data_IF_486903541136
#
_entry.id   IF_486903541136
#
_cell.length_a   1.000
_cell.length_b   1.000
_cell.length_c   1.000
_cell.angle_alpha   90.00
_cell.angle_beta   90.00
_cell.angle_gamma   90.00
#
_symmetry.space_group_name_H-M   'P 1'
#
loop_
_entity.id
_entity.type
_entity.pdbx_description
1 polymer ?
#
# COMPACT_ATOMS: atom_id res chain seq x y z
N UNK A 1 -18.61 6.54 11.75
CA UNK A 1 -19.39 5.89 10.66
C UNK A 1 -19.59 5.82 9.63
N UNK A 2 -19.05 7.15 8.79
CA UNK A 2 -18.94 7.59 7.39
C UNK A 2 -17.75 7.38 6.94
N UNK A 3 -16.39 7.32 7.81
CA UNK A 3 -14.95 7.38 7.42
C UNK A 3 -15.00 5.63 7.36
N UNK A 4 -15.58 4.80 7.67
CA UNK A 4 -15.12 3.18 7.47
C UNK A 4 -16.01 2.74 6.80
N UNK A 5 -16.90 3.79 6.46
CA UNK A 5 -18.29 3.30 4.62
C UNK A 5 -17.20 3.45 3.93
N UNK A 6 -16.09 5.21 3.64
CA UNK A 6 -15.68 4.90 2.51
C UNK A 6 -14.25 4.38 2.55
N UNK A 7 -13.92 3.40 3.54
CA UNK A 7 -12.71 3.04 3.87
C UNK A 7 -12.97 1.11 2.98
N UNK A 8 -13.88 0.88 3.28
CA UNK A 8 -14.38 0.24 2.89
C UNK A 8 -14.90 -0.40 1.20
N UNK A 9 -15.63 1.07 0.66
CA UNK A 9 -15.29 1.29 -0.35
C UNK A 9 -14.37 0.95 -1.63
N UNK A 10 -13.20 2.23 -0.65
CA UNK A 10 -11.79 2.39 -1.50
C UNK A 10 -11.28 1.03 -0.95
N UNK A 11 -11.25 0.32 -0.24
CA UNK A 11 -10.58 -1.43 0.16
C UNK A 11 -10.96 -2.00 -1.07
N UNK A 12 -11.93 -2.08 -1.50
CA UNK A 12 -12.59 -2.88 -2.82
C UNK A 12 -11.87 -2.65 -4.24
N UNK A 13 -11.46 -1.28 -4.49
CA UNK A 13 -10.89 -0.42 -5.94
C UNK A 13 -9.54 -0.85 -5.42
N UNK A 14 -8.99 -0.15 -4.22
CA UNK A 14 -7.61 -0.57 -3.60
C UNK A 14 -6.85 -2.44 -4.37
N UNK A 15 -7.70 -3.18 -3.80
CA UNK A 15 -7.04 -4.04 -4.18
C UNK A 15 -6.46 -4.39 -5.46
N UNK A 16 -6.99 -3.71 -6.42
CA UNK A 16 -6.91 -4.08 -8.22
C UNK A 16 -5.11 -2.79 -8.43
N UNK A 17 -5.23 -2.20 -7.32
CA UNK A 17 -4.27 -1.16 -8.09
C UNK A 17 -2.90 -1.56 -7.04
N UNK A 18 -3.14 -1.86 -5.75
CA UNK A 18 -1.71 -1.64 -4.60
C UNK A 18 -1.36 -3.28 -5.09
N UNK A 19 -0.21 -2.93 -4.94
CA UNK A 19 1.31 -4.43 -5.31
C UNK A 19 1.12 -5.71 -4.35
N UNK A 20 1.48 -6.71 -4.74
CA UNK A 20 0.87 -7.87 -4.00
C UNK A 20 1.76 -7.88 -2.67
N UNK A 21 3.02 -7.16 -2.88
CA UNK A 21 4.08 -7.66 -1.59
C UNK A 21 3.35 -6.15 -0.99
N UNK A 22 2.77 -4.94 -1.24
CA UNK A 22 2.71 -4.25 0.14
C UNK A 22 1.84 -4.88 0.84
N UNK A 23 1.99 -4.83 2.14
CA UNK A 23 1.65 -5.60 3.29
C UNK A 23 1.09 -4.38 4.47
N UNK A 24 1.40 -3.77 4.43
CA UNK A 24 0.44 -2.52 5.60
C UNK A 24 -0.68 -2.13 5.20
N UNK A 25 -1.68 -2.05 5.89
CA UNK A 25 -2.76 -1.21 5.79
C UNK A 25 -3.96 -2.32 4.55
N UNK A 26 -3.80 -3.31 4.37
CA UNK A 26 -4.58 -4.29 3.41
C UNK A 26 -4.77 -5.36 4.62
N UNK A 27 -6.28 -5.93 3.79
CA UNK A 27 -6.83 -6.82 5.00
C UNK A 27 -6.22 -8.07 4.89
N UNK A 28 -5.90 -9.47 5.49
CA UNK A 28 -5.44 -10.57 5.08
C UNK A 28 -3.64 -10.52 4.87
N UNK A 29 -3.13 -8.96 4.95
CA UNK A 29 -1.57 -9.19 5.01
C UNK A 29 -1.21 -9.28 6.18
N UNK A 30 -0.07 -9.29 6.97
CA UNK A 30 0.21 -9.45 7.75
C UNK A 30 1.83 -9.19 8.29
N UNK A 31 2.41 -8.39 9.34
CA UNK A 31 3.75 -7.83 9.21
C UNK A 31 4.88 -8.76 9.27
N UNK A 32 4.50 -9.98 9.81
CA UNK A 32 5.61 -11.30 9.26
C UNK A 32 5.87 -11.47 7.89
N UNK A 33 4.93 -11.12 7.02
CA UNK A 33 5.08 -11.44 5.71
C UNK A 33 6.10 -10.59 5.24
N UNK A 34 6.02 -9.23 5.49
CA UNK A 34 7.53 -8.53 5.39
C UNK A 34 8.71 -9.02 5.60
N UNK A 35 8.41 -9.34 7.14
CA UNK A 35 10.05 -9.98 7.66
C UNK A 35 10.16 -11.52 6.77
N UNK A 36 9.49 -12.14 5.81
CA UNK A 36 9.54 -13.37 5.21
C UNK A 36 10.28 -12.69 4.25
N UNK A 37 9.40 -11.92 3.52
CA UNK A 37 10.10 -10.98 2.28
C UNK A 37 11.56 -10.63 2.62
N UNK A 38 11.85 -10.06 3.03
CA UNK A 38 13.44 -9.44 3.64
C UNK A 38 14.12 -10.82 3.63
N UNK A 39 13.80 -11.80 4.48
CA UNK A 39 14.91 -13.03 4.84
C UNK A 39 14.81 -13.51 3.54
N UNK A 40 13.44 -13.96 2.63
CA UNK A 40 13.75 -14.90 1.49
C UNK A 40 14.85 -14.08 0.59
N UNK A 41 14.61 -12.63 0.26
CA UNK A 41 15.38 -11.53 -0.62
C UNK A 41 16.88 -12.15 -0.09
N UNK A 42 17.23 -11.87 1.29
CA UNK A 42 18.63 -12.32 1.55
C UNK A 42 18.93 -13.78 1.36
N UNK A 43 18.18 -14.72 1.56
CA UNK A 43 18.43 -16.00 1.34
C UNK A 43 18.78 -16.55 -0.51
N UNK A 44 18.03 -15.99 -0.97
CA UNK A 44 17.92 -16.02 -2.43
C UNK A 44 19.09 -15.16 -3.24
N UNK A 45 19.87 -14.19 -2.65
CA UNK A 45 20.78 -13.86 -3.10
C UNK A 45 22.21 -14.28 -2.86
N UNK A 46 22.08 -15.03 -1.51
CA UNK A 46 23.27 -15.55 -1.50
C UNK A 46 23.52 -17.23 -1.93
N UNK A 47 22.30 -17.76 -2.17
CA UNK A 47 22.21 -18.97 -3.15
C UNK A 47 22.93 -18.51 -4.58
N UNK A 48 22.39 -17.50 -4.93
CA UNK A 48 22.88 -16.82 -6.52
C UNK A 48 23.85 -16.62 -6.54
N UNK A 49 24.80 -16.43 -5.44
CA UNK A 49 26.22 -15.18 -5.38
C UNK A 49 25.94 -13.92 -5.84
N UNK A 50 24.65 -13.55 -5.78
CA UNK A 50 24.88 -11.99 -6.58
C UNK A 50 25.11 -10.94 -4.87
N UNK A 51 25.61 -9.52 -5.55
CA UNK A 51 25.22 -8.60 -4.37
C UNK A 51 23.83 -7.59 -4.15
N UNK A 52 23.63 -7.91 -2.72
CA UNK A 52 22.13 -7.47 -2.20
C UNK A 52 21.96 -5.90 -1.99
N UNK A 53 21.24 -4.75 -2.16
CA UNK A 53 21.54 -3.71 -1.43
C UNK A 53 20.02 -3.46 -0.78
N UNK A 54 19.32 -3.37 0.07
CA UNK A 54 17.96 -3.21 0.72
C UNK A 54 18.05 -1.63 0.97
N UNK A 55 17.14 -0.84 0.19
CA UNK A 55 16.95 0.72 1.12
C UNK A 55 15.85 0.51 2.10
N UNK A 56 15.82 0.94 3.20
CA UNK A 56 15.34 1.23 3.92
C UNK A 56 14.78 2.51 4.31
N UNK A 57 13.39 3.18 3.82
CA UNK A 57 12.87 4.28 3.32
C UNK A 57 11.94 4.64 4.65
N UNK A 58 12.04 5.45 5.54
CA UNK A 58 11.07 5.65 6.66
C UNK A 58 10.28 7.21 6.10
N UNK A 59 9.20 8.10 6.08
CA UNK A 59 8.24 8.91 6.21
C UNK A 59 7.85 9.37 7.40
N UNK A 60 8.20 10.53 7.97
CA UNK A 60 8.14 11.41 9.36
C UNK A 60 7.03 12.15 8.87
N UNK A 61 5.47 11.71 9.28
CA UNK A 61 4.84 12.47 9.38
C UNK A 61 4.04 12.64 8.25
N UNK A 62 4.23 11.43 7.37
CA UNK A 62 3.15 11.67 6.18
C UNK A 62 2.02 12.05 6.16
N UNK A 63 1.20 11.89 7.10
CA UNK A 63 -0.35 12.23 7.04
C UNK A 63 -0.20 13.98 7.13
N UNK A 64 0.86 14.38 7.73
CA UNK A 64 0.57 16.11 7.83
C UNK A 64 1.13 16.65 6.78
N UNK A 65 2.17 15.98 5.44
CA UNK A 65 2.66 16.21 4.49
C UNK A 65 1.79 15.79 3.13
N UNK A 66 0.99 14.78 3.51
CA UNK A 66 0.29 14.89 1.93
C UNK A 66 -0.52 16.24 1.31
N UNK A 67 -0.14 15.98 0.01
CA UNK A 67 -1.38 16.58 -1.03
C UNK A 67 -2.13 16.60 -1.08
N UNK A 68 -3.28 17.33 -0.62
CA UNK A 68 -4.31 16.75 -1.10
C UNK A 68 -5.01 17.17 -2.57
N UNK A 69 -4.28 17.57 -2.97
CA UNK A 69 -5.15 17.98 -4.58
C UNK A 69 -4.59 16.82 -5.11
N UNK A 70 -3.26 16.09 -5.15
CA UNK A 70 -2.76 15.24 -5.62
C UNK A 70 -3.68 14.13 -5.22
N UNK A 71 -3.88 13.80 -4.52
CA UNK A 71 -4.65 12.77 -3.42
C UNK A 71 -6.07 12.62 -4.12
N UNK A 72 -6.47 13.37 -4.29
CA UNK A 72 -8.11 13.72 -4.64
C UNK A 72 -7.79 13.42 -6.01
N UNK A 73 -7.21 14.23 -6.70
CA UNK A 73 -6.89 13.75 -8.57
C UNK A 73 -6.45 11.96 -8.45
N UNK A 74 -5.66 11.64 -7.79
CA UNK A 74 -5.02 10.05 -7.80
C UNK A 74 -6.30 9.26 -7.65
N UNK A 75 -7.47 9.62 -6.46
CA UNK A 75 -8.72 9.08 -6.36
C UNK A 75 -9.44 8.81 -7.55
N UNK A 76 -9.65 10.05 -8.19
CA UNK A 76 -10.61 10.41 -9.26
C UNK A 76 -10.34 9.29 -10.23
N UNK A 77 -9.07 9.20 -10.39
CA UNK A 77 -8.27 8.31 -11.78
C UNK A 77 -8.06 6.51 -10.98
N UNK A 78 -8.61 6.51 -9.58
CA UNK A 78 -8.76 5.24 -9.42
C UNK A 78 -10.39 4.63 -9.64
N UNK A 79 -11.25 5.71 -10.01
CA UNK A 79 -12.42 5.33 -9.89
C UNK A 79 -13.04 5.65 -8.80
N UNK A 80 -12.24 6.58 -7.72
CA UNK A 80 -12.94 6.55 -6.64
C UNK A 80 -13.62 7.46 -6.68
N UNK A 81 -15.06 8.16 -7.58
CA UNK A 81 -15.96 9.75 -8.11
C UNK A 81 -16.58 9.52 -6.68
N UNK A 82 -17.07 11.16 -5.96
CA UNK A 82 -17.76 11.32 -5.03
C UNK A 82 -19.20 11.37 -5.15
N UNK A 83 -19.01 11.36 -6.78
CA UNK A 83 -20.14 10.74 -7.23
C UNK A 83 -21.16 9.09 -7.28
N UNK A 84 -19.72 8.38 -6.83
CA UNK A 84 -20.17 7.46 -6.85
C UNK A 84 -20.86 6.57 -4.91
N UNK A 85 -20.25 7.55 -4.51
CA UNK A 85 -21.28 7.20 -2.80
C UNK A 85 -23.04 6.92 -2.95
N UNK A 86 -23.33 7.23 -4.34
CA UNK A 86 -24.89 7.20 -4.31
C UNK A 86 -25.48 5.93 -4.65
N UNK A 87 -24.77 4.43 -4.65
CA UNK A 87 -25.10 3.37 -5.23
C UNK A 87 -25.09 2.71 -4.14
#
# INVERSE_FOLDING_TARGET
LVAKILANCLQSLLLIYICPTQIRFVKHRYIIDNILLVYKSIYCTRESNQDLIIFLLDFKKVFDKVNWIFLSQTMNKLGFSLSGLNR
#
